data_IF_462615509032
#
_entry.id   IF_462615509032
#
_cell.length_a   1.000
_cell.length_b   1.000
_cell.length_c   1.000
_cell.angle_alpha   90.00
_cell.angle_beta   90.00
_cell.angle_gamma   90.00
#
_symmetry.space_group_name_H-M   'P 1'
#
loop_
_entity.id
_entity.type
_entity.pdbx_description
1 polymer ?
#
# COMPACT_ATOMS: atom_id res chain seq x y z
N UNK A 1 -13.00 -8.07 24.48
CA UNK A 1 -12.12 -7.85 23.26
C UNK A 1 -12.66 -7.06 22.50
N UNK A 2 -12.94 -6.43 21.23
CA UNK A 2 -13.34 -6.05 20.19
C UNK A 2 -12.85 -6.85 19.31
N UNK A 3 -13.34 -7.77 18.18
CA UNK A 3 -13.17 -8.25 17.13
C UNK A 3 -12.63 -7.54 16.17
N UNK A 4 -11.33 -6.61 15.88
CA UNK A 4 -11.45 -5.20 15.44
C UNK A 4 -11.15 -6.06 14.22
N UNK A 5 -11.36 -6.13 13.09
CA UNK A 5 -11.76 -6.26 11.49
C UNK A 5 -11.31 -5.20 10.93
N UNK A 6 -9.94 -5.52 10.35
CA UNK A 6 -9.33 -4.13 9.75
C UNK A 6 -9.34 -4.22 8.12
N UNK A 7 -10.27 -3.44 7.48
CA UNK A 7 -10.18 -3.61 5.66
C UNK A 7 -8.99 -3.37 5.63
N UNK A 8 -8.71 -4.36 4.32
CA UNK A 8 -7.37 -4.61 3.29
C UNK A 8 -7.51 -4.28 2.19
N UNK A 9 -7.15 -2.79 1.16
CA UNK A 9 -7.51 -2.47 0.30
C UNK A 9 -6.33 -3.31 -0.88
N UNK A 10 -7.30 -3.95 -1.73
CA UNK A 10 -6.18 -4.76 -2.56
C UNK A 10 -6.71 -4.29 -4.15
N UNK A 11 -5.67 -4.33 -5.16
CA UNK A 11 -5.88 -4.08 -6.17
C UNK A 11 -4.60 -5.09 -7.14
N UNK A 12 -5.33 -5.71 -8.36
CA UNK A 12 -6.60 -5.57 -8.85
C UNK A 12 -7.63 -5.98 -8.38
N UNK A 13 -8.57 -5.84 -8.46
CA UNK A 13 -9.97 -6.47 -7.69
C UNK A 13 -10.45 -6.36 -9.25
N UNK A 14 -11.42 -7.78 -8.53
CA UNK A 14 -11.58 -9.05 -7.67
C UNK A 14 -9.86 -9.60 -7.47
N UNK A 15 -9.48 -9.81 -6.51
CA UNK A 15 -8.82 -10.70 -6.02
C UNK A 15 -8.94 -12.52 -6.97
N UNK A 16 -7.89 -12.96 -7.75
CA UNK A 16 -8.34 -14.36 -8.05
C UNK A 16 -8.03 -15.50 -6.97
N UNK A 17 -9.41 -16.59 -6.83
CA UNK A 17 -8.99 -17.31 -5.54
C UNK A 17 -7.76 -18.01 -5.09
N UNK A 18 -7.12 -18.32 -6.37
CA UNK A 18 -5.84 -18.86 -6.25
C UNK A 18 -4.63 -17.36 -5.36
N UNK A 19 -4.37 -16.65 -5.67
CA UNK A 19 -4.51 -15.25 -4.64
C UNK A 19 -5.15 -14.84 -3.29
N UNK A 20 -5.94 -15.32 -3.42
CA UNK A 20 -7.12 -15.37 -1.86
C UNK A 20 -6.21 -16.32 -0.84
N UNK A 21 -6.49 -17.84 -1.84
CA UNK A 21 -5.68 -18.79 -1.03
C UNK A 21 -4.22 -18.62 -0.15
N UNK A 22 -3.62 -18.14 -1.08
CA UNK A 22 -2.21 -17.67 -1.06
C UNK A 22 -2.11 -16.30 0.28
N UNK A 23 -2.87 -15.08 0.23
CA UNK A 23 -2.64 -14.20 0.98
C UNK A 23 -3.63 -14.90 2.56
N UNK A 24 -4.39 -15.82 2.51
CA UNK A 24 -4.87 -16.61 3.93
C UNK A 24 -4.09 -17.45 4.33
N UNK A 25 -3.08 -18.01 3.31
CA UNK A 25 -1.79 -18.52 3.98
C UNK A 25 -0.79 -17.56 4.79
N UNK A 26 -0.46 -16.74 4.16
CA UNK A 26 0.54 -15.29 4.33
C UNK A 26 0.04 -14.81 5.50
N UNK A 27 -1.14 -14.64 5.99
CA UNK A 27 -1.62 -14.22 7.29
C UNK A 27 -1.61 -14.78 8.71
N UNK A 28 -1.74 -16.46 8.04
CA UNK A 28 -1.33 -17.37 9.07
C UNK A 28 -0.32 -17.58 9.21
N UNK A 29 0.62 -17.19 8.57
CA UNK A 29 2.60 -17.08 8.87
C UNK A 29 3.06 -15.77 9.87
N UNK A 30 2.31 -14.52 9.87
CA UNK A 30 2.39 -13.76 10.79
C UNK A 30 2.00 -13.62 12.19
N UNK A 31 1.23 -14.72 12.45
CA UNK A 31 0.60 -14.73 13.81
C UNK A 31 0.77 -13.98 14.62
N UNK A 32 -0.43 -12.95 14.14
CA UNK A 32 -0.70 -11.22 14.58
C UNK A 32 -2.16 -11.47 15.04
N UNK A 33 -2.67 -11.10 16.16
CA UNK A 33 -4.49 -11.57 15.95
C UNK A 33 -5.23 -10.26 15.77
N UNK A 34 -4.62 -9.83 14.44
CA UNK A 34 -5.59 -8.85 13.88
C UNK A 34 -6.11 -9.76 12.38
N UNK A 35 -7.34 -8.88 12.61
CA UNK A 35 -8.16 -9.60 11.55
C UNK A 35 -7.94 -8.70 10.28
N UNK A 36 -8.16 -8.97 9.03
CA UNK A 36 -7.76 -8.62 7.44
C UNK A 36 -9.18 -9.01 6.82
N UNK A 37 -9.63 -7.88 6.42
CA UNK A 37 -10.75 -8.65 5.02
C UNK A 37 -10.42 -7.66 3.86
N UNK A 38 -10.03 -8.44 3.06
CA UNK A 38 -9.62 -7.87 1.59
C UNK A 38 -10.79 -7.45 1.29
N UNK A 39 -10.71 -5.97 0.68
CA UNK A 39 -11.73 -5.13 0.00
C UNK A 39 -11.61 -4.71 -1.42
N UNK A 40 -12.14 -4.23 -1.89
CA UNK A 40 -11.84 -3.63 -3.36
C UNK A 40 -11.23 -1.60 -2.70
N UNK A 41 -9.85 -1.89 -3.55
CA UNK A 41 -8.65 -0.72 -3.57
C UNK A 41 -9.80 0.53 -3.66
N UNK A 42 -10.35 1.88 -3.39
CA UNK A 42 -11.15 2.86 -4.23
C UNK A 42 -10.09 4.62 -3.48
N UNK A 43 -10.66 5.07 -4.04
CA UNK A 43 -10.26 6.64 -3.59
C UNK A 43 -10.80 7.21 -1.89
N UNK A 44 -9.64 6.90 -1.56
CA UNK A 44 -9.53 7.26 -0.04
C UNK A 44 -9.38 5.70 0.73
N UNK A 45 -9.09 4.83 0.57
CA UNK A 45 -9.10 3.53 1.07
C UNK A 45 -7.74 3.78 2.62
N UNK A 46 -8.36 3.36 3.05
CA UNK A 46 -7.70 3.40 4.68
C UNK A 46 -6.19 2.78 4.73
N UNK A 47 -5.14 3.27 4.97
CA UNK A 47 -4.07 2.59 5.00
C UNK A 47 -2.91 2.63 3.29
N UNK A 48 -2.66 1.55 3.52
CA UNK A 48 -1.71 1.24 2.06
C UNK A 48 -2.65 0.09 1.35
N UNK A 49 -2.28 0.09 0.07
CA UNK A 49 -3.36 -0.23 -0.70
C UNK A 49 -2.01 -2.11 -1.40
N UNK A 50 -2.38 -3.08 -1.25
CA UNK A 50 -1.80 -4.08 -1.01
C UNK A 50 -1.90 -4.07 -2.55
N UNK A 51 -0.80 -4.20 -3.59
CA UNK A 51 -0.96 -4.55 -5.21
C UNK A 51 -0.41 -6.09 -5.90
N UNK A 52 -1.08 -6.57 -6.38
CA UNK A 52 -0.72 -7.96 -6.70
C UNK A 52 -0.49 -7.29 -8.40
N UNK A 53 1.20 -6.64 -8.69
CA UNK A 53 1.59 -6.56 -9.99
C UNK A 53 1.10 -5.80 -10.75
N UNK A 54 -0.18 -5.09 -10.26
CA UNK A 54 -0.14 -3.64 -10.52
C UNK A 54 -0.77 -2.73 -9.48
N UNK A 55 -0.17 -1.40 -9.41
CA UNK A 55 -0.80 -0.12 -8.86
C UNK A 55 -2.47 0.48 -9.34
N UNK A 56 -2.56 1.32 -8.32
CA UNK A 56 -4.33 1.70 -8.49
C UNK A 56 -3.98 3.14 -9.32
N UNK A 57 -5.12 3.29 -10.05
CA UNK A 57 -4.65 4.58 -11.25
C UNK A 57 -4.66 5.87 -10.64
N UNK A 58 -4.76 5.78 -8.86
CA UNK A 58 -5.35 7.27 -8.14
C UNK A 58 -4.17 7.17 -7.05
N UNK A 59 -3.74 7.99 -6.65
CA UNK A 59 -2.86 8.75 -5.59
C UNK A 59 -3.34 7.77 -3.86
N UNK A 60 -2.45 6.81 -3.97
CA UNK A 60 -2.72 6.35 -2.35
C UNK A 60 -0.43 5.62 -2.06
N UNK A 61 -1.15 5.51 -0.77
CA UNK A 61 0.16 4.78 -0.32
C UNK A 61 -0.23 3.38 -0.69
N UNK A 62 0.81 2.27 -1.33
CA UNK A 62 1.11 1.26 -1.71
C UNK A 62 2.11 0.10 -0.63
N UNK A 63 1.48 -1.35 -0.67
CA UNK A 63 1.72 -2.07 -0.74
C UNK A 63 2.45 -2.98 -2.03
N UNK A 64 3.34 -3.31 -2.61
CA UNK A 64 3.56 -3.49 -4.07
C UNK A 64 4.03 -5.10 -3.98
N UNK A 65 4.04 -6.41 -4.82
CA UNK A 65 4.00 -7.42 -4.84
C UNK A 65 4.24 -7.30 -6.50
N UNK A 66 5.80 -7.42 -7.05
CA UNK A 66 5.97 -7.22 -8.00
C UNK A 66 5.11 -8.69 -8.92
N UNK A 67 5.06 -8.27 -9.98
CA UNK A 67 3.68 -9.29 -11.21
C UNK A 67 4.50 -10.43 -11.30
N UNK A 68 5.70 -10.82 -11.10
CA UNK A 68 6.65 -12.07 -11.22
C UNK A 68 5.99 -12.93 -9.83
N UNK A 69 5.85 -12.25 -8.91
CA UNK A 69 5.74 -12.99 -7.44
C UNK A 69 4.44 -13.37 -6.68
N UNK A 70 3.43 -12.47 -7.78
CA UNK A 70 1.79 -12.40 -7.37
C UNK A 70 1.50 -13.77 -6.90
N UNK A 71 2.34 -15.22 -7.28
CA UNK A 71 2.19 -16.24 -6.48
C UNK A 71 2.75 -16.70 -5.42
N UNK A 72 3.56 -16.13 -5.21
CA UNK A 72 4.92 -16.41 -4.47
C UNK A 72 4.23 -16.12 -2.57
N UNK A 73 3.84 -17.11 -1.98
CA UNK A 73 3.67 -16.64 -0.69
C UNK A 73 4.36 -15.43 0.38
N UNK A 74 5.69 -15.93 0.39
CA UNK A 74 6.61 -15.20 0.99
C UNK A 74 6.77 -13.84 0.25
N UNK A 75 6.66 -13.43 -1.31
CA UNK A 75 6.48 -12.06 -1.85
C UNK A 75 5.09 -11.54 -0.80
N UNK A 76 4.21 -12.35 -0.57
CA UNK A 76 2.81 -11.87 -0.44
C UNK A 76 3.09 -11.55 1.17
N UNK A 77 3.41 -12.14 2.13
CA UNK A 77 3.70 -12.43 2.92
C UNK A 77 4.89 -10.95 3.62
N UNK A 78 5.12 -10.53 3.10
CA UNK A 78 6.07 -9.52 3.43
C UNK A 78 5.90 -8.35 2.82
N UNK A 79 4.74 -8.06 1.86
CA UNK A 79 4.00 -7.01 1.63
C UNK A 79 3.21 -6.60 2.77
N UNK A 80 2.43 -8.35 3.13
CA UNK A 80 1.31 -8.18 4.45
C UNK A 80 1.86 -7.28 5.70
N UNK A 81 3.48 -7.89 5.86
CA UNK A 81 3.90 -7.33 7.14
C UNK A 81 4.50 -5.99 6.43
N UNK A 82 4.65 -5.62 5.82
CA UNK A 82 5.37 -3.62 5.64
C UNK A 82 3.44 -3.36 5.76
N UNK A 83 2.37 -3.84 5.09
CA UNK A 83 0.69 -3.20 5.19
C UNK A 83 0.99 -3.31 6.85
N UNK A 84 0.87 -4.13 7.62
CA UNK A 84 0.52 -4.10 9.06
C UNK A 84 1.68 -3.60 10.11
N UNK A 85 2.67 -3.17 9.46
CA UNK A 85 3.70 -2.13 10.20
C UNK A 85 3.23 -1.25 10.02
N UNK A 86 2.93 -0.17 11.01
CA UNK A 86 2.36 0.82 10.63
C UNK A 86 3.96 2.40 11.07
N UNK A 87 4.79 1.60 11.62
CA UNK A 87 6.16 2.35 11.67
C UNK A 87 6.69 1.73 10.24
N UNK A 88 6.39 0.82 10.14
CA UNK A 88 7.48 0.81 8.21
C UNK A 88 8.04 2.27 7.92
N UNK A 89 9.24 2.49 7.62
CA UNK A 89 9.62 3.67 7.35
C UNK A 89 8.73 3.97 6.05
N UNK A 90 7.89 5.30 6.27
CA UNK A 90 7.29 6.21 5.30
C UNK A 90 8.31 6.43 4.25
N UNK A 91 9.35 7.16 4.37
CA UNK A 91 10.08 7.55 2.87
C UNK A 91 10.50 6.12 2.43
N UNK A 92 9.89 4.53 2.44
CA UNK A 92 10.20 3.83 1.31
C UNK A 92 9.36 3.61 0.11
N UNK A 93 8.39 4.64 0.16
CA UNK A 93 7.51 4.77 -0.96
C UNK A 93 7.33 6.34 -1.05
N UNK A 94 8.94 6.96 -1.76
CA UNK A 94 9.07 8.12 -2.20
C UNK A 94 8.01 8.90 -3.49
N UNK A 95 7.25 9.71 -3.00
CA UNK A 95 6.59 10.69 -4.22
C UNK A 95 7.15 10.65 -5.60
N UNK A 96 8.82 10.44 -5.28
CA UNK A 96 8.84 10.05 -7.14
C UNK A 96 9.11 8.83 -7.57
N UNK A 97 8.83 7.91 -6.70
CA UNK A 97 8.54 6.34 -7.01
C UNK A 97 7.25 6.24 -8.05
N UNK A 98 6.05 6.88 -7.13
CA UNK A 98 4.51 6.86 -7.50
C UNK A 98 4.85 8.14 -8.99
N UNK A 99 5.81 9.24 -9.06
CA UNK A 99 5.12 9.95 -9.90
C UNK A 99 6.01 8.80 -10.89
N UNK A 100 6.74 8.45 -10.90
CA UNK A 100 7.65 7.95 -11.92
C UNK A 100 6.69 6.52 -12.70
N UNK A 101 5.99 5.88 -11.83
CA UNK A 101 5.04 4.84 -12.60
C UNK A 101 4.05 5.96 -13.12
N UNK A 102 3.73 6.98 -12.44
CA UNK A 102 2.48 7.63 -13.34
C UNK A 102 3.27 8.44 -14.72
N UNK A 103 4.30 8.71 -14.81
CA UNK A 103 4.53 9.74 -15.79
C UNK A 103 5.18 8.88 -17.06
N UNK A 104 6.15 7.32 -16.63
CA UNK A 104 6.74 7.01 -17.36
C UNK A 104 7.93 7.07 -17.75
N UNK A 105 8.36 7.95 -16.86
CA UNK A 105 10.10 8.60 -16.80
C UNK A 105 10.91 8.53 -15.30
N UNK A 106 12.21 8.69 -15.29
CA UNK A 106 12.55 8.76 -13.80
C UNK A 106 12.33 9.83 -13.22
N UNK A 107 11.86 9.93 -12.10
CA UNK A 107 11.67 10.63 -11.09
C UNK A 107 12.82 11.32 -9.91
N UNK A 108 12.98 12.23 -9.83
CA UNK A 108 13.91 12.49 -8.50
C UNK A 108 13.46 13.40 -7.43
N UNK A 109 13.14 13.54 -6.29
CA UNK A 109 12.85 14.33 -5.64
C UNK A 109 14.13 14.87 -5.26
N UNK A 110 14.17 16.82 -5.96
CA UNK A 110 15.01 17.53 -5.52
C UNK A 110 15.07 18.33 -4.30
N UNK A 111 13.77 18.99 -3.89
CA UNK A 111 13.61 19.43 -2.66
C UNK A 111 12.18 19.40 -2.15
N UNK A 112 12.21 19.66 -1.10
CA UNK A 112 10.80 20.18 -0.21
C UNK A 112 11.13 21.76 -0.12
N UNK A 113 9.95 22.10 -0.73
CA UNK A 113 9.41 23.63 -0.11
C UNK A 113 8.35 23.65 0.67
N UNK A 114 7.86 23.72 2.33
CA UNK A 114 7.46 24.17 2.90
C UNK A 114 6.71 25.25 3.03
N UNK A 115 5.68 25.82 2.34
CA UNK A 115 5.02 26.59 1.39
C UNK A 115 3.88 27.11 2.85
N UNK A 116 4.24 27.20 3.95
CA UNK A 116 3.78 27.62 5.10
C UNK A 116 2.83 29.05 4.97
N UNK A 117 2.16 28.90 4.37
CA UNK A 117 1.75 30.47 3.73
C UNK A 117 0.92 31.72 4.45
N UNK A 118 1.98 31.65 5.35
CA UNK A 118 1.53 32.82 6.43
C UNK A 118 1.56 34.09 5.48
N UNK A 119 1.03 34.96 4.81
CA UNK A 119 1.14 36.09 4.42
C UNK A 119 0.46 37.12 5.73
N UNK A 120 1.70 37.19 6.30
CA UNK A 120 1.28 38.51 6.96
C UNK A 120 1.01 40.14 6.76
N UNK A 121 0.07 40.16 6.41
CA UNK A 121 -0.47 41.33 6.45
C UNK A 121 -0.37 42.85 7.09
N UNK A 122 0.61 43.37 7.01
CA UNK A 122 0.93 44.82 8.01
C UNK A 122 -0.18 45.51 7.90
N UNK A 123 -1.12 45.75 8.81
CA UNK A 123 -1.82 47.17 8.78
C UNK A 123 -0.96 48.77 9.24
#
# INVERSE_FOLDING_TARGET
>A
MNDETMPLPVYPWPISEARMALLREAKARIDIPIRVVPVEAAHGSPGRVLCFGLTPPFMCKTAPIAPQNVLSVDSIENALRFWLNPFSDERQFDEAHWMSNVMGCDVTLVAEEDHTGKVRFDV
#
